data_IF_241250789290
#
_entry.id   IF_241250789290
#
_cell.length_a   1.000
_cell.length_b   1.000
_cell.length_c   1.000
_cell.angle_alpha   90.00
_cell.angle_beta   90.00
_cell.angle_gamma   90.00
#
_symmetry.space_group_name_H-M   'P 1'
#
loop_
_entity.id
_entity.type
_entity.pdbx_description
1 polymer ?
#
# COMPACT_ATOMS: atom_id res chain seq x y z
N UNK A 1 2.41 27.71 3.39
CA UNK A 1 2.66 27.32 4.43
C UNK A 1 2.23 25.39 4.53
N UNK A 2 2.30 24.48 3.83
CA UNK A 2 1.37 23.54 3.88
C UNK A 2 1.04 22.73 5.22
N UNK A 3 0.17 22.56 5.64
CA UNK A 3 0.21 21.74 6.56
C UNK A 3 0.10 20.25 6.58
N UNK A 4 1.13 19.62 7.32
CA UNK A 4 0.91 18.24 7.48
C UNK A 4 -0.53 17.54 7.91
N UNK A 5 -1.13 16.48 7.34
CA UNK A 5 -2.12 16.04 7.57
C UNK A 5 -2.38 15.17 8.60
N UNK A 6 -1.47 14.92 9.63
CA UNK A 6 -1.31 13.93 10.60
C UNK A 6 -2.11 12.71 9.73
N UNK A 7 -1.44 11.96 9.10
CA UNK A 7 -1.85 11.04 8.67
C UNK A 7 -1.66 9.75 9.08
N UNK A 8 -2.50 8.91 9.98
CA UNK A 8 -2.50 7.46 10.63
C UNK A 8 -2.60 6.39 10.10
N UNK A 9 -2.66 6.70 8.71
CA UNK A 9 -3.22 5.32 7.88
C UNK A 9 -2.97 5.82 6.14
N UNK A 10 -2.50 4.92 5.61
CA UNK A 10 -1.99 5.24 4.30
C UNK A 10 -2.11 3.28 3.47
N UNK A 11 -2.92 3.66 2.51
CA UNK A 11 -3.28 2.21 1.71
C UNK A 11 -3.26 2.54 0.32
N UNK A 12 -3.01 1.38 -0.56
CA UNK A 12 -2.81 1.20 -2.27
C UNK A 12 -2.91 0.28 -2.63
N UNK A 13 -3.15 0.28 -3.52
CA UNK A 13 -3.04 -0.95 -4.56
C UNK A 13 -2.09 -0.85 -5.12
N UNK A 14 -0.92 -2.34 -4.88
CA UNK A 14 0.25 -2.22 -4.85
C UNK A 14 0.64 -3.39 -6.28
N UNK A 15 1.44 -3.60 -6.76
CA UNK A 15 1.73 -4.57 -7.93
C UNK A 15 2.75 -5.20 -6.88
N UNK A 16 1.68 -6.61 -7.80
CA UNK A 16 2.10 -7.99 -6.59
C UNK A 16 4.11 -7.77 -7.25
N UNK A 17 4.15 -7.63 -8.22
CA UNK A 17 6.09 -7.47 -8.69
C UNK A 17 6.29 -6.50 -7.73
N UNK A 18 6.08 -5.59 -7.21
CA UNK A 18 6.28 -4.73 -6.21
C UNK A 18 6.56 -5.00 -4.70
N UNK A 19 6.01 -5.54 -4.47
CA UNK A 19 6.10 -6.03 -2.81
C UNK A 19 7.29 -5.70 -2.02
N UNK A 20 8.46 -5.87 -2.50
CA UNK A 20 9.21 -6.06 -2.59
C UNK A 20 9.66 -4.46 -1.68
N UNK A 21 9.42 -3.32 -2.52
CA UNK A 21 9.53 -2.03 -2.61
C UNK A 21 8.42 -1.67 -1.65
N UNK A 22 7.35 -1.75 -1.80
CA UNK A 22 6.56 -1.52 -0.31
C UNK A 22 6.56 -1.57 1.00
N UNK A 23 6.90 -2.52 0.82
CA UNK A 23 7.39 -3.43 2.10
C UNK A 23 8.25 -2.56 3.09
N UNK A 24 10.07 -1.98 2.50
CA UNK A 24 10.65 -0.93 2.42
C UNK A 24 10.20 -0.19 3.60
N UNK A 25 8.77 0.66 3.31
CA UNK A 25 8.44 1.94 3.96
C UNK A 25 7.36 1.37 5.35
N UNK A 26 7.43 -0.33 5.35
CA UNK A 26 6.69 -0.55 6.55
C UNK A 26 4.98 -0.79 5.70
N UNK A 27 4.78 -1.14 4.59
CA UNK A 27 3.42 -1.33 3.79
C UNK A 27 3.52 -3.10 4.29
N UNK A 28 2.42 -3.01 4.76
CA UNK A 28 1.87 -5.12 4.73
C UNK A 28 0.46 -5.76 3.44
N UNK A 29 0.37 -6.60 3.52
CA UNK A 29 -0.76 -6.99 2.53
C UNK A 29 -1.85 -6.89 3.46
N UNK A 30 -3.12 -6.56 2.94
CA UNK A 30 -4.01 -6.80 3.44
C UNK A 30 -5.16 -7.37 2.50
N UNK A 31 -5.52 -8.68 2.76
CA UNK A 31 -6.41 -9.77 1.86
C UNK A 31 -5.82 -9.85 0.71
N UNK A 32 -6.53 -10.50 -0.37
CA UNK A 32 -6.12 -11.19 -1.95
C UNK A 32 -5.81 -10.75 -2.80
N UNK A 33 -4.94 -11.20 -3.59
CA UNK A 33 -4.94 -10.88 -4.94
C UNK A 33 -6.15 -10.47 -5.68
N UNK A 34 -6.06 -9.38 -6.45
CA UNK A 34 -6.37 -9.21 -7.50
C UNK A 34 -6.49 -8.27 -8.61
N UNK A 35 -7.23 -8.58 -10.16
CA UNK A 35 -6.85 -8.04 -11.39
C UNK A 35 -7.43 -7.09 -11.49
N UNK A 36 -6.15 -6.16 -11.93
CA UNK A 36 -6.71 -4.20 -12.58
C UNK A 36 -6.35 -4.32 -13.96
N UNK A 37 -7.11 -4.56 -14.75
CA UNK A 37 -6.77 -4.08 -16.30
C UNK A 37 -5.46 -5.21 -16.94
N UNK A 38 -5.92 -6.45 -15.96
CA UNK A 38 -4.66 -7.43 -16.48
C UNK A 38 -3.69 -7.48 -15.83
N UNK A 39 -3.34 -6.60 -14.53
CA UNK A 39 -2.20 -7.00 -14.01
C UNK A 39 -2.87 -6.77 -12.06
N UNK A 40 -1.91 -7.86 -11.74
CA UNK A 40 -2.47 -8.30 -10.35
C UNK A 40 -1.96 -7.40 -9.10
N UNK A 41 -2.56 -6.92 -8.34
CA UNK A 41 -2.22 -6.11 -7.16
C UNK A 41 -2.89 -6.58 -5.60
N UNK A 42 -2.02 -6.38 -4.63
CA UNK A 42 -2.62 -6.44 -3.80
C UNK A 42 -2.84 -5.21 -3.29
N UNK A 43 -4.18 -5.46 -2.32
CA UNK A 43 -4.14 -4.01 -0.86
C UNK A 43 -3.19 -3.73 -0.12
N UNK A 44 -2.38 -2.86 0.19
CA UNK A 44 -1.01 -2.73 0.96
C UNK A 44 -1.65 -1.70 1.84
N UNK A 45 -1.17 -2.21 3.27
CA UNK A 45 -1.33 -0.50 3.57
C UNK A 45 -0.26 -0.36 4.96
N UNK A 46 0.05 0.57 5.74
CA UNK A 46 0.69 0.75 7.03
C UNK A 46 0.02 1.96 7.79
N UNK A 47 0.27 1.79 9.25
CA UNK A 47 -0.75 2.40 10.42
C UNK A 47 0.59 2.61 11.00
N UNK A 48 0.08 3.59 11.43
CA UNK A 48 1.48 4.92 12.62
C UNK A 48 0.31 5.03 13.38
N UNK A 49 0.73 4.99 14.84
CA UNK A 49 0.24 4.83 15.83
C UNK A 49 1.17 6.71 16.72
#
# INVERSE_FOLDING_TARGET
MFECLNVRYFWCDARTTALGFYQKFGLEVEGCEFDKSGVSYYKMSVQWH
#
